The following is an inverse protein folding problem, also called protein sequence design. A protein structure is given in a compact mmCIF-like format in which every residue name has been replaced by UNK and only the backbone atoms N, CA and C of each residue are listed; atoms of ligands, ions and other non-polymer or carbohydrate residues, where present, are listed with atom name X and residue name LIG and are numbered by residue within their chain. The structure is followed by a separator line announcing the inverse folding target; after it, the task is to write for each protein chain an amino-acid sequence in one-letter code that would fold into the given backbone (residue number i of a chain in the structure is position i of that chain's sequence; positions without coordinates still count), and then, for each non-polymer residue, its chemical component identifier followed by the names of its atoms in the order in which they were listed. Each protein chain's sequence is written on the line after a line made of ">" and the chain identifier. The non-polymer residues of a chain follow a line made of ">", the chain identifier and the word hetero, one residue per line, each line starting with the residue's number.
data_IF_260389370294
#
_entry.id   IF_260389370294
#
_cell.length_a   1.000
_cell.length_b   1.000
_cell.length_c   1.000
_cell.angle_alpha   90.00
_cell.angle_beta   90.00
_cell.angle_gamma   90.00
#
_symmetry.space_group_name_H-M   'P 1'
#
loop_
_entity.id
_entity.type
_entity.pdbx_description
1 polymer ?
#
# COMPACT_ATOMS: atom_id res chain seq x y z
N UNK A 1 5.68 -8.83 -11.31
CA UNK A 1 6.75 -9.80 -10.99
C UNK A 1 5.85 -10.13 -9.19
N UNK A 2 6.26 -9.60 -8.32
CA UNK A 2 5.85 -9.37 -7.05
C UNK A 2 4.71 -10.36 -6.85
N UNK A 3 3.85 -10.94 -7.41
CA UNK A 3 2.82 -11.99 -6.96
C UNK A 3 3.64 -12.89 -7.86
N UNK A 4 4.07 -13.19 -8.33
CA UNK A 4 4.49 -14.58 -9.05
C UNK A 4 5.71 -14.95 -8.41
N UNK A 5 6.51 -14.06 -7.31
CA UNK A 5 7.80 -14.23 -6.60
C UNK A 5 7.08 -15.25 -5.24
N UNK A 6 6.34 -14.44 -4.81
CA UNK A 6 5.28 -15.09 -3.37
C UNK A 6 4.36 -16.41 -4.13
N UNK A 7 4.20 -16.51 -5.40
CA UNK A 7 3.86 -17.79 -5.75
C UNK A 7 4.63 -18.71 -6.01
N UNK A 8 5.96 -18.75 -5.98
CA UNK A 8 7.11 -19.53 -5.66
C UNK A 8 7.61 -19.48 -4.58
N UNK A 9 7.33 -18.96 -3.67
CA UNK A 9 7.67 -18.95 -2.27
C UNK A 9 8.82 -18.52 -2.18
N UNK A 10 9.44 -17.37 -2.99
CA UNK A 10 10.58 -16.77 -3.08
C UNK A 10 10.53 -15.24 -1.87
N UNK A 11 9.68 -14.69 -1.58
CA UNK A 11 9.05 -13.83 -0.45
C UNK A 11 7.76 -14.43 -0.25
N UNK A 12 7.87 -14.20 1.47
CA UNK A 12 6.65 -14.51 2.38
C UNK A 12 5.85 -13.16 2.34
N UNK A 13 6.18 -12.07 2.42
CA UNK A 13 5.47 -11.10 2.05
C UNK A 13 5.25 -10.61 1.03
N UNK A 14 4.30 -9.32 0.84
CA UNK A 14 4.02 -8.65 -0.32
C UNK A 14 3.64 -6.99 0.56
N UNK A 15 4.21 -6.17 0.79
CA UNK A 15 3.87 -4.91 1.04
C UNK A 15 3.80 -3.69 0.24
N UNK A 16 2.70 -3.32 0.02
CA UNK A 16 2.07 -2.40 -0.75
C UNK A 16 2.05 -0.77 0.18
N UNK A 17 3.03 -0.10 -0.19
CA UNK A 17 3.52 1.65 -0.05
C UNK A 17 3.10 2.42 -0.96
N UNK A 18 2.35 3.25 -0.12
CA UNK A 18 2.41 4.47 -0.66
C UNK A 18 3.26 5.75 0.36
N UNK A 19 4.04 7.20 -0.47
CA UNK A 19 4.29 8.46 0.32
C UNK A 19 3.04 8.46 0.54
N UNK A 20 2.40 8.84 2.04
CA UNK A 20 2.13 9.65 2.33
C UNK A 20 2.27 10.98 2.20
N UNK A 21 1.11 11.46 1.10
CA UNK A 21 2.12 13.08 0.63
C UNK A 21 1.97 13.85 1.95
N UNK A 22 3.12 14.23 2.36
CA UNK A 22 3.23 14.92 3.34
C UNK A 22 1.85 16.40 2.87
N UNK A 23 0.69 16.36 3.59
CA UNK A 23 -0.35 17.34 3.63
C UNK A 23 0.59 18.61 4.36
N UNK A 24 1.06 19.18 3.25
CA UNK A 24 1.02 20.58 3.79
C UNK A 24 0.66 21.80 3.91
N UNK A 25 -0.57 21.39 3.45
CA UNK A 25 -1.46 21.98 3.00
C UNK A 25 -2.46 21.33 2.65
N UNK A 26 -3.48 20.87 3.44
CA UNK A 26 -4.92 20.31 3.44
C UNK A 26 -5.10 19.06 2.68
N UNK A 27 -4.56 18.26 3.63
CA UNK A 27 -6.07 16.72 3.41
C UNK A 27 -7.35 17.46 3.41
N UNK A 28 -8.11 17.91 2.26
CA UNK A 28 -8.83 18.60 2.58
C UNK A 28 -9.99 17.59 3.02
N UNK A 29 -10.64 19.02 3.81
CA UNK A 29 -11.36 18.86 5.06
C UNK A 29 -12.31 17.27 4.50
N UNK A 30 -11.90 16.06 4.71
CA UNK A 30 -12.88 14.87 4.74
C UNK A 30 -13.15 15.10 6.07
N UNK A 31 -14.44 14.71 6.19
CA UNK A 31 -15.38 14.34 7.50
C UNK A 31 -15.01 13.30 7.72
N UNK A 32 -13.95 12.28 8.73
CA UNK A 32 -14.13 10.83 9.13
C UNK A 32 -12.86 11.00 10.34
N UNK A 33 -13.17 9.58 9.79
CA UNK A 33 -11.49 9.13 11.29
C UNK A 33 -10.29 8.98 10.43
N UNK A 34 -9.44 8.38 11.09
CA UNK A 34 -7.93 8.60 10.14
C UNK A 34 -7.89 7.76 8.73
N UNK A 35 -8.63 6.31 9.45
CA UNK A 35 -8.65 5.43 8.78
C UNK A 35 -9.83 5.86 7.03
N UNK A 36 -10.56 6.38 7.22
CA UNK A 36 -11.59 6.81 5.49
C UNK A 36 -10.77 8.23 5.31
N UNK A 37 -10.11 8.58 5.68
CA UNK A 37 -8.90 9.81 4.96
C UNK A 37 -8.00 9.04 4.51
N UNK A 38 -7.47 7.94 4.82
CA UNK A 38 -6.55 7.25 4.19
C UNK A 38 -6.76 6.29 3.43
N UNK A 39 -8.43 5.89 3.11
CA UNK A 39 -8.96 4.89 2.29
C UNK A 39 -8.91 4.92 0.92
N UNK A 40 -9.22 6.31 0.53
CA UNK A 40 -9.24 6.84 -0.86
C UNK A 40 -7.54 7.13 -1.77
N UNK A 41 -6.57 6.86 -0.77
CA UNK A 41 -5.12 7.08 -1.64
C UNK A 41 -4.59 5.35 -1.79
N UNK A 42 -5.72 4.42 -0.70
CA UNK A 42 -5.24 3.02 -0.52
C UNK A 42 -6.18 2.06 -1.98
N UNK A 43 -7.33 3.05 -1.81
CA UNK A 43 -8.20 2.24 -3.54
C UNK A 43 -7.47 1.76 -4.71
N UNK A 44 -6.22 2.64 -5.25
CA UNK A 44 -5.53 2.49 -6.16
C UNK A 44 -4.87 1.47 -6.15
N UNK A 45 -3.94 1.34 -5.09
CA UNK A 45 -3.63 0.14 -4.60
C UNK A 45 -4.47 -1.65 -4.31
N UNK A 46 -5.29 -1.34 -4.10
CA UNK A 46 -6.80 -2.93 -3.68
C UNK A 46 -6.68 -2.86 -5.40
N UNK A 47 -7.01 -2.23 -5.85
CA UNK A 47 -7.63 -2.02 -7.34
C UNK A 47 -6.08 -2.77 -8.02
N UNK A 48 -5.41 -2.55 -7.96
CA UNK A 48 -4.13 -3.18 -8.48
C UNK A 48 -3.83 -4.59 -8.32
N UNK A 49 -3.91 -5.07 -7.09
CA UNK A 49 -4.01 -6.36 -6.43
C UNK A 49 -5.19 -6.78 -7.19
N UNK A 50 -6.23 -6.38 -7.19
CA UNK A 50 -7.31 -7.27 -7.46
C UNK A 50 -7.61 -7.40 -9.23
N UNK A 51 -6.82 -6.69 -9.53
CA UNK A 51 -6.02 -7.12 -10.82
C UNK A 51 -5.35 -8.33 -11.64
N UNK A 52 -4.23 -8.26 -10.22
CA UNK A 52 -3.47 -9.29 -10.30
C UNK A 52 -3.69 -10.34 -9.59
N UNK A 53 -4.74 -10.22 -8.57
CA UNK A 53 -5.61 -11.90 -7.91
C UNK A 53 -6.94 -11.54 -7.54
N UNK A 54 -7.52 -12.93 -7.89
CA UNK A 54 -9.02 -12.93 -7.36
C UNK A 54 -8.96 -12.13 -6.10
N UNK A 55 -10.20 -11.29 -5.89
CA UNK A 55 -10.46 -10.48 -4.64
C UNK A 55 -10.62 -11.54 -3.17
N UNK A 56 -10.80 -12.89 -3.54
CA UNK A 56 -10.93 -13.64 -2.30
C UNK A 56 -9.92 -14.05 -1.77
N UNK A 57 -8.98 -14.67 -2.93
CA UNK A 57 -7.56 -14.32 -2.34
C UNK A 57 -6.50 -13.69 -2.07
N UNK A 58 -6.84 -12.27 -2.15
CA UNK A 58 -6.07 -11.47 -1.75
C UNK A 58 -6.49 -10.93 -0.24
N UNK A 59 -8.17 -10.81 0.25
CA UNK A 59 -8.25 -10.56 1.14
C UNK A 59 -8.00 -11.95 2.09
N UNK A 60 -8.03 -13.14 1.93
CA UNK A 60 -7.31 -14.31 2.32
C UNK A 60 -5.74 -13.80 3.09
N UNK A 61 -5.09 -13.47 2.17
CA UNK A 61 -3.82 -13.10 2.02
C UNK A 61 -3.19 -11.83 2.44
N UNK A 62 -4.50 -10.79 2.94
CA UNK A 62 -4.37 -9.74 4.28
C UNK A 62 -4.47 -9.95 4.61
N UNK A 63 -5.71 -10.85 5.49
CA UNK A 63 -5.93 -11.76 6.53
C UNK A 63 -4.73 -12.41 7.41
N UNK A 64 -3.77 -13.16 6.97
CA UNK A 64 -2.72 -14.02 7.14
C UNK A 64 -1.55 -13.13 7.42
N UNK A 65 -1.44 -11.53 6.69
CA UNK A 65 -0.69 -10.84 6.91
C UNK A 65 0.82 -11.21 6.04
N UNK A 66 0.19 -11.80 4.67
CA UNK A 66 1.20 -11.96 3.67
C UNK A 66 1.10 -11.21 2.54
N UNK A 67 -0.25 -10.07 2.77
CA UNK A 67 -0.44 -8.92 1.86
C UNK A 67 -0.23 -7.46 2.83
N UNK A 68 -0.07 -6.85 2.76
CA UNK A 68 0.05 -5.68 3.89
C UNK A 68 0.01 -4.26 2.88
N UNK A 69 -1.15 -3.87 3.16
CA UNK A 69 -1.01 -2.27 2.68
C UNK A 69 -1.35 -1.34 3.71
N UNK A 70 -0.16 -0.70 3.10
CA UNK A 70 0.37 0.69 4.68
C UNK A 70 1.09 1.32 4.35
N UNK A 71 0.69 3.27 4.77
CA UNK A 71 1.92 3.88 4.12
C UNK A 71 3.10 3.79 4.71
N UNK A 72 4.09 4.51 4.22
CA UNK A 72 5.20 4.61 4.13
C UNK A 72 5.85 4.83 5.38
N UNK A 73 5.26 5.92 6.38
CA UNK A 73 5.54 6.21 7.55
C UNK A 73 5.33 4.72 8.90
N UNK A 74 4.67 4.46 8.17
CA UNK A 74 4.63 3.42 9.45
C UNK A 74 5.78 1.82 9.33
N UNK A 75 5.88 2.27 8.11
CA UNK A 75 7.10 1.22 7.57
C UNK A 75 8.40 1.39 8.49
N UNK A 76 8.60 2.31 9.13
CA UNK A 76 9.66 3.55 9.85
C UNK A 76 10.29 2.16 10.67
N UNK A 77 11.40 1.88 10.84
CA UNK A 77 11.73 1.58 12.25
C UNK A 77 10.81 -0.35 12.43
N UNK A 78 10.46 -0.84 10.79
CA UNK A 78 10.18 -2.66 11.18
C UNK A 78 11.31 -3.02 10.01
N UNK A 79 11.91 -3.91 10.28
CA UNK A 79 12.17 -5.13 9.78
C UNK A 79 11.64 -6.09 8.90
N UNK A 80 11.70 -5.18 7.80
CA UNK A 80 10.98 -6.17 6.76
C UNK A 80 11.94 -7.45 6.24
N UNK A 81 12.25 -8.29 6.41
CA UNK A 81 12.61 -9.37 6.47
C UNK A 81 11.78 -10.23 5.11
N UNK A 82 12.40 -11.00 3.91
CA UNK A 82 12.03 -11.69 3.29
C UNK A 82 10.39 -11.31 2.14
N UNK A 83 10.47 -9.77 2.07
CA UNK A 83 9.03 -9.35 1.52
C UNK A 83 9.85 -8.25 0.69
N UNK A 84 8.53 -8.38 -0.25
CA UNK A 84 8.85 -7.50 -1.81
C UNK A 84 7.76 -6.40 -1.47
N UNK A 85 8.65 -5.53 -1.82
CA UNK A 85 7.78 -3.76 -1.38
C UNK A 85 7.82 -3.62 -2.61
N UNK A 86 6.55 -3.09 -2.59
CA UNK A 86 6.01 -1.71 -4.11
C UNK A 86 5.79 -0.53 -3.48
N UNK A 87 6.74 0.21 -3.94
CA UNK A 87 6.18 1.61 -4.01
C UNK A 87 5.28 2.30 -4.50
N UNK A 88 3.97 3.08 -4.60
CA UNK A 88 3.75 3.54 -5.60
C UNK A 88 3.62 5.17 -5.72
N UNK A 89 4.46 5.67 -6.75
CA UNK A 89 4.94 6.80 -6.69
C UNK A 89 3.87 7.60 -8.05
N UNK A 90 2.65 7.48 -7.29
CA UNK A 90 1.66 8.42 -7.92
C UNK A 90 2.08 9.84 -7.24
N UNK A 91 2.35 10.60 -9.02
CA UNK A 91 3.16 11.90 -9.39
C UNK A 91 3.58 12.89 -7.94
N UNK A 92 4.33 13.00 -6.91
CA UNK A 92 4.70 13.33 -6.09
C UNK A 92 5.30 15.05 -7.38
N UNK A 93 4.47 15.75 -7.94
CA UNK A 93 4.78 16.98 -8.29
C UNK A 93 4.48 17.86 -6.84
N UNK A 94 5.75 18.52 -6.19
CA UNK A 94 5.42 19.49 -5.44
C UNK A 94 5.15 21.35 -6.69
N UNK A 95 4.22 21.97 -6.04
CA UNK A 95 4.05 22.90 -7.19
C UNK A 95 5.00 24.00 -7.42
N UNK A 96 5.60 23.66 -9.17
CA UNK A 96 6.52 24.86 -9.40
C UNK A 96 5.97 26.00 -8.99
N UNK A 97 6.60 26.61 -7.99
CA UNK A 97 6.52 27.82 -7.85
C UNK A 97 6.41 28.86 -8.55
#
# INVERSE_FOLDING_TARGET
>A
MAVAAFSKGQVSRIILTRPAVEAGETLGFLPGDLAEKVDPYLRPLYDALHDMMRFEKVSALMEKGAIEVAPIAFMRGRTLNDSFIILDEGRTRPPSR
#
